data_IF_753572397025
#
_entry.id   IF_753572397025
#
_cell.length_a   1.000
_cell.length_b   1.000
_cell.length_c   1.000
_cell.angle_alpha   90.00
_cell.angle_beta   90.00
_cell.angle_gamma   90.00
#
_symmetry.space_group_name_H-M   'P 1'
#
loop_
_entity.id
_entity.type
_entity.pdbx_description
1 polymer ?
#
# COMPACT_ATOMS: atom_id res chain seq x y z
N UNK A 1 -6.18 -16.73 4.08
CA UNK A 1 -5.82 -15.55 4.95
C UNK A 1 -5.22 -15.02 3.23
N UNK A 2 -5.50 -13.70 3.08
CA UNK A 2 -5.42 -12.81 2.26
C UNK A 2 -4.04 -12.11 2.75
N UNK A 3 -2.90 -12.80 2.23
CA UNK A 3 -1.33 -12.18 2.51
C UNK A 3 -0.88 -10.82 2.59
N UNK A 4 -2.06 -9.64 2.35
CA UNK A 4 -2.04 -8.46 2.88
C UNK A 4 -0.67 -7.60 2.11
N UNK A 5 -1.04 -8.05 0.64
CA UNK A 5 0.15 -7.59 -0.43
C UNK A 5 -0.34 -6.98 -1.45
N UNK A 6 -0.22 -5.43 -1.71
CA UNK A 6 -0.72 -5.27 -3.29
C UNK A 6 0.72 -5.41 -4.01
N UNK A 7 0.38 -5.66 -5.34
CA UNK A 7 1.72 -5.84 -6.17
C UNK A 7 0.81 -5.22 -7.43
N UNK A 8 1.73 -4.96 -8.50
CA UNK A 8 1.52 -4.58 -9.45
C UNK A 8 0.27 -4.69 -10.64
N UNK A 9 -0.58 -4.19 -11.08
CA UNK A 9 -2.02 -4.23 -11.41
C UNK A 9 -1.74 -5.20 -13.12
N UNK A 10 -1.76 -6.38 -13.34
CA UNK A 10 -1.97 -7.18 -14.67
C UNK A 10 -2.35 -6.60 -15.74
N UNK A 11 -1.56 -6.88 -16.76
CA UNK A 11 -2.11 -6.33 -18.40
C UNK A 11 -3.30 -6.23 -17.85
N UNK A 12 -4.77 -5.13 -18.38
CA UNK A 12 -5.76 -5.19 -18.24
C UNK A 12 -6.35 -4.97 -17.54
N UNK A 13 -5.86 -5.00 -16.33
CA UNK A 13 -6.68 -4.47 -15.36
C UNK A 13 -7.60 -3.21 -15.40
N UNK A 14 -8.51 -2.70 -14.58
CA UNK A 14 -9.38 -1.69 -15.02
C UNK A 14 -9.26 -0.53 -13.21
N UNK A 15 -8.63 0.44 -13.31
CA UNK A 15 -8.53 1.66 -12.30
C UNK A 15 -10.01 1.43 -11.98
N UNK A 16 -10.70 0.96 -10.89
CA UNK A 16 -11.78 1.40 -10.15
C UNK A 16 -11.82 2.86 -9.30
N UNK A 17 -10.81 3.16 -8.74
CA UNK A 17 -10.76 4.43 -7.45
C UNK A 17 -9.25 4.64 -7.50
N UNK A 18 -9.29 5.72 -6.17
CA UNK A 18 -8.70 5.73 -5.94
C UNK A 18 -8.34 5.67 -3.98
N UNK A 19 -7.27 5.42 -3.39
CA UNK A 19 -7.14 5.31 -1.84
C UNK A 19 -6.02 5.53 -1.35
N UNK A 20 -5.98 6.69 -0.38
CA UNK A 20 -5.38 7.38 0.58
C UNK A 20 -4.90 6.49 1.71
N UNK A 21 -3.68 6.36 2.16
CA UNK A 21 -2.80 5.22 3.37
C UNK A 21 -2.43 5.81 3.81
N UNK A 22 -1.81 5.29 5.05
CA UNK A 22 -0.10 5.76 5.64
C UNK A 22 0.69 4.86 5.79
N UNK A 23 1.89 5.14 4.93
CA UNK A 23 2.87 4.73 5.12
C UNK A 23 3.49 4.67 6.59
N UNK A 24 3.89 3.67 7.35
CA UNK A 24 4.22 3.71 8.41
C UNK A 24 5.89 2.85 8.66
N UNK A 25 6.23 2.42 7.36
CA UNK A 25 7.34 1.51 7.71
C UNK A 25 7.73 1.45 6.18
N UNK A 26 9.11 0.96 5.98
CA UNK A 26 9.58 0.00 5.14
C UNK A 26 10.71 -1.36 5.03
N UNK A 27 10.53 -2.04 4.26
CA UNK A 27 11.42 -3.02 4.24
C UNK A 27 12.10 -3.00 3.40
N UNK A 28 14.09 -2.86 3.06
CA UNK A 28 14.63 -2.69 1.97
C UNK A 28 15.08 -3.52 1.02
N UNK A 29 15.18 -4.47 1.68
CA UNK A 29 15.38 -6.13 0.80
C UNK A 29 14.64 -6.92 0.51
N UNK A 30 12.93 -6.27 0.88
CA UNK A 30 11.82 -6.87 0.07
C UNK A 30 11.31 -5.66 -1.08
N UNK A 31 11.92 -4.85 -0.94
CA UNK A 31 11.57 -3.74 -1.54
C UNK A 31 9.88 -3.10 -1.76
N UNK A 32 9.41 -2.78 -0.64
CA UNK A 32 8.41 -2.59 0.39
C UNK A 32 7.89 -1.87 0.74
N UNK A 33 6.54 -0.95 1.06
CA UNK A 33 6.12 -0.47 2.60
C UNK A 33 5.37 -1.41 3.30
N UNK A 34 5.34 -0.73 4.49
CA UNK A 34 4.20 -1.39 5.65
C UNK A 34 3.34 -0.29 5.47
N UNK A 35 2.35 -0.47 5.11
CA UNK A 35 1.07 0.72 5.53
C UNK A 35 -0.38 -0.13 6.09
N UNK A 36 -0.39 1.13 6.38
CA UNK A 36 -2.15 1.08 7.70
C UNK A 36 -2.53 1.45 6.90
N UNK A 37 -3.75 0.52 6.47
CA UNK A 37 -4.92 0.72 5.92
C UNK A 37 -6.32 1.29 7.00
N UNK A 38 -7.16 1.16 6.01
CA UNK A 38 -8.60 1.64 7.26
C UNK A 38 -9.93 0.91 6.84
N UNK A 39 -9.63 -0.28 6.75
CA UNK A 39 -11.06 -1.14 6.37
C UNK A 39 -11.29 -2.00 7.85
N UNK A 40 -10.74 -1.68 9.12
CA UNK A 40 -10.99 -2.27 10.29
C UNK A 40 -9.55 -3.49 10.47
N UNK A 41 -9.54 -3.95 11.42
CA UNK A 41 -8.49 -4.83 11.98
C UNK A 41 -8.74 -6.19 11.71
N UNK A 42 -9.83 -6.59 11.12
CA UNK A 42 -10.10 -8.04 10.28
C UNK A 42 -9.61 -8.45 9.46
N UNK A 43 -9.60 -7.00 8.44
CA UNK A 43 -8.86 -6.84 6.95
C UNK A 43 -7.02 -7.24 6.94
N UNK A 44 -6.72 -7.60 6.07
CA UNK A 44 -5.34 -7.78 5.55
C UNK A 44 -4.76 -8.69 6.68
N UNK A 45 -3.40 -7.68 7.47
CA UNK A 45 -2.44 -8.28 7.76
C UNK A 45 -2.95 -7.74 9.83
N UNK A 46 -3.81 -7.28 10.17
CA UNK A 46 -4.80 -6.69 11.38
C UNK A 46 -4.52 -5.43 10.60
N UNK A 47 -5.38 -4.98 9.58
CA UNK A 47 -5.63 -3.44 9.42
C UNK A 47 -4.61 -2.96 8.19
N UNK A 48 -3.53 -3.91 8.20
CA UNK A 48 -1.84 -3.42 7.42
C UNK A 48 -1.64 -4.24 6.14
N UNK A 49 -1.08 -3.69 5.27
CA UNK A 49 -0.70 -3.86 3.91
C UNK A 49 1.09 -3.59 3.45
N UNK A 50 1.60 -4.45 2.70
CA UNK A 50 2.61 -4.34 2.06
C UNK A 50 2.51 -3.61 0.69
N UNK A 51 3.33 -2.67 0.22
CA UNK A 51 2.65 -1.90 -1.26
C UNK A 51 4.91 -2.11 -1.90
N UNK A 52 4.45 -2.63 -3.01
CA UNK A 52 5.51 -2.60 -3.80
C UNK A 52 6.18 -1.39 -3.76
N UNK A 53 7.94 -0.55 -3.62
CA UNK A 53 8.37 0.69 -4.37
C UNK A 53 7.75 0.98 -5.69
N UNK A 54 7.74 0.45 -6.25
CA UNK A 54 7.53 0.20 -7.71
C UNK A 54 6.13 1.09 -8.34
N UNK A 55 5.08 0.46 -6.97
CA UNK A 55 3.68 0.48 -7.10
C UNK A 55 3.61 2.36 -6.50
N UNK A 56 4.59 2.73 -5.88
CA UNK A 56 4.62 4.42 -4.66
C UNK A 56 4.93 5.08 -6.47
N UNK A 57 5.78 4.49 -6.76
CA UNK A 57 6.86 5.25 -7.53
C UNK A 57 6.05 5.39 -9.16
N UNK A 58 5.50 4.69 -9.47
CA UNK A 58 4.46 4.84 -10.58
C UNK A 58 2.84 4.90 -10.27
N UNK A 59 2.45 4.66 -9.77
CA UNK A 59 0.94 4.45 -9.38
C UNK A 59 0.06 5.39 -8.50
N UNK A 60 1.27 5.91 -7.77
CA UNK A 60 0.95 6.71 -5.99
C UNK A 60 1.30 8.29 -6.64
N UNK A 61 0.31 9.18 -6.02
CA UNK A 61 0.46 10.56 -5.96
C UNK A 61 -0.11 10.98 -4.75
N UNK A 62 -0.19 12.74 -4.38
CA UNK A 62 -0.35 13.33 -3.16
C UNK A 62 0.14 13.11 -2.07
N UNK A 63 1.82 13.01 -2.13
CA UNK A 63 2.72 12.54 -0.98
C UNK A 63 2.69 13.97 0.25
N UNK A 64 2.08 13.48 1.55
CA UNK A 64 1.99 14.83 2.30
C UNK A 64 3.06 13.87 3.48
N UNK A 65 3.62 14.77 4.88
CA UNK A 65 4.27 14.19 5.63
C UNK A 65 3.78 15.24 6.63
N UNK A 66 3.75 14.48 8.10
CA UNK A 66 3.06 15.06 9.19
C UNK A 66 3.97 15.43 10.21
N UNK A 67 4.81 16.69 10.75
CA UNK A 67 6.07 16.51 11.35
C UNK A 67 5.28 17.85 12.40
N UNK A 68 6.22 17.74 13.75
CA UNK A 68 6.14 18.25 14.63
C UNK A 68 7.12 19.54 14.34
#
# INVERSE_FOLDING_TARGET
MRRGWAVMPKKGERMIGGHAVLAVGYNQREKRFLVRNSWGTKWGMHGYFTMLFEYIETLASDFWTIRK
#
